data_IF_897665325957
#
_entry.id   IF_897665325957
#
_cell.length_a   1.000
_cell.length_b   1.000
_cell.length_c   1.000
_cell.angle_alpha   90.00
_cell.angle_beta   90.00
_cell.angle_gamma   90.00
#
_symmetry.space_group_name_H-M   'P 1'
#
loop_
_entity.id
_entity.type
_entity.pdbx_description
1 polymer ?
#
# COMPACT_ATOMS: atom_id res chain seq x y z
N UNK A 1 -3.00 -3.39 -37.08
CA UNK A 1 -3.21 -1.95 -36.40
C UNK A 1 -2.03 -1.45 -35.52
N UNK A 2 -0.83 -0.96 -35.50
CA UNK A 2 -0.39 -0.74 -34.28
C UNK A 2 -0.66 -0.23 -33.50
N UNK A 3 0.16 -0.02 -32.74
CA UNK A 3 0.07 0.91 -30.95
C UNK A 3 0.27 2.43 -31.71
N UNK A 4 -0.44 3.40 -31.11
CA UNK A 4 0.17 4.86 -31.73
C UNK A 4 -0.32 5.30 -30.37
N UNK A 5 0.71 6.98 -30.18
CA UNK A 5 0.84 7.70 -29.22
C UNK A 5 -0.31 8.37 -29.20
N UNK A 6 -0.76 8.43 -28.02
CA UNK A 6 -2.21 9.37 -27.68
C UNK A 6 -1.36 10.39 -26.21
N UNK A 7 -2.29 11.66 -26.42
CA UNK A 7 -2.25 12.45 -25.26
C UNK A 7 -2.89 11.93 -24.26
N UNK A 8 -2.28 12.71 -22.96
CA UNK A 8 -3.42 12.06 -21.69
C UNK A 8 -3.97 13.35 -21.33
N UNK A 9 -5.65 13.43 -21.99
CA UNK A 9 -6.34 14.46 -21.83
C UNK A 9 -7.49 12.98 -21.99
N UNK A 10 -9.02 13.65 -21.59
CA UNK A 10 -10.18 12.87 -21.45
C UNK A 10 -10.55 12.49 -23.29
N UNK A 11 -10.74 11.68 -23.42
CA UNK A 11 -11.22 11.03 -24.75
C UNK A 11 -12.66 11.45 -24.96
N UNK A 12 -12.75 11.95 -26.04
CA UNK A 12 -13.92 12.78 -26.70
C UNK A 12 -14.91 11.56 -26.78
N UNK A 13 -14.38 10.49 -28.17
CA UNK A 13 -15.04 9.65 -28.60
C UNK A 13 -15.40 8.59 -27.71
N UNK A 14 -16.66 8.14 -27.29
CA UNK A 14 -17.21 7.12 -26.41
C UNK A 14 -16.95 5.66 -26.67
N UNK A 15 -17.00 5.30 -27.91
CA UNK A 15 -16.38 3.91 -28.77
C UNK A 15 -14.94 3.81 -27.69
N UNK A 16 -14.18 4.67 -28.13
CA UNK A 16 -12.66 4.83 -28.21
C UNK A 16 -12.31 4.51 -26.69
N UNK A 17 -13.03 5.84 -26.22
CA UNK A 17 -13.02 5.74 -24.17
C UNK A 17 -13.41 4.57 -23.73
N UNK A 18 -14.43 3.79 -24.00
CA UNK A 18 -14.95 2.74 -23.58
C UNK A 18 -13.49 1.28 -23.79
N UNK A 19 -13.49 1.31 -25.09
CA UNK A 19 -12.34 0.23 -25.51
C UNK A 19 -11.10 0.61 -24.74
N UNK A 20 -10.55 1.81 -24.69
CA UNK A 20 -8.95 2.40 -24.17
C UNK A 20 -9.27 2.20 -22.40
N UNK A 21 -10.51 1.97 -21.73
CA UNK A 21 -10.84 2.23 -19.77
C UNK A 21 -10.22 0.45 -20.34
N UNK A 22 -11.25 -0.19 -20.70
CA UNK A 22 -10.93 -1.51 -20.61
C UNK A 22 -9.74 -2.16 -20.70
N UNK A 23 -9.03 -1.70 -21.91
CA UNK A 23 -7.57 -2.02 -22.11
C UNK A 23 -6.56 -1.59 -20.87
N UNK A 24 -7.10 -0.82 -20.71
CA UNK A 24 -5.72 0.10 -19.85
C UNK A 24 -5.95 -0.29 -18.11
N UNK A 25 -7.81 -0.48 -17.25
CA UNK A 25 -8.26 -1.06 -16.53
C UNK A 25 -7.83 -2.31 -16.33
N UNK A 26 -7.41 -2.86 -17.27
CA UNK A 26 -6.59 -4.48 -17.21
C UNK A 26 -5.44 -4.44 -16.88
N UNK A 27 -4.74 -3.78 -17.83
CA UNK A 27 -3.22 -3.91 -17.59
C UNK A 27 -3.07 -3.09 -16.61
N UNK A 28 -3.79 -2.18 -15.50
CA UNK A 28 -3.37 -1.62 -14.31
C UNK A 28 -3.31 -2.67 -13.81
N UNK A 29 -4.51 -3.87 -13.74
CA UNK A 29 -4.80 -4.46 -12.43
C UNK A 29 -3.87 -5.72 -12.76
N UNK A 30 -3.25 -6.32 -14.25
CA UNK A 30 -1.96 -7.08 -13.82
C UNK A 30 -0.63 -6.20 -13.65
N UNK A 31 -0.81 -5.13 -13.77
CA UNK A 31 0.44 -4.56 -13.16
C UNK A 31 0.40 -4.20 -11.42
N UNK A 32 -0.88 -4.25 -11.20
CA UNK A 32 -0.89 -3.92 -9.48
C UNK A 32 -0.64 -5.72 -8.97
N UNK A 33 -1.11 -6.92 -9.64
CA UNK A 33 -1.07 -8.40 -9.24
C UNK A 33 0.90 -8.48 -9.81
N UNK A 34 0.99 -8.23 -10.62
CA UNK A 34 2.54 -8.34 -10.79
C UNK A 34 3.31 -8.15 -9.48
N UNK A 35 3.26 -6.79 -9.13
CA UNK A 35 3.39 -5.89 -8.43
C UNK A 35 3.47 -6.56 -6.55
N UNK A 36 2.47 -7.13 -5.98
CA UNK A 36 1.97 -8.04 -4.97
C UNK A 36 2.84 -9.13 -5.17
N UNK A 37 2.59 -9.85 -5.72
CA UNK A 37 3.44 -10.85 -6.12
C UNK A 37 4.82 -10.84 -6.09
N UNK A 38 5.32 -10.01 -6.74
CA UNK A 38 7.04 -9.93 -6.89
C UNK A 38 7.76 -9.48 -5.00
N UNK A 39 6.88 -8.63 -4.95
CA UNK A 39 7.16 -7.52 -3.85
C UNK A 39 6.44 -8.59 -2.47
N UNK A 40 5.93 -9.15 -2.79
CA UNK A 40 5.07 -10.03 -1.38
C UNK A 40 4.23 -8.89 -0.44
N UNK A 41 3.81 -7.57 -1.39
CA UNK A 41 2.46 -6.47 -0.61
C UNK A 41 1.27 -6.58 -0.83
N UNK A 42 0.84 -6.00 -0.49
CA UNK A 42 -0.64 -5.99 -0.17
C UNK A 42 -1.28 -4.11 -1.22
N UNK A 43 -1.92 -5.20 -2.21
CA UNK A 43 -2.42 -3.68 -3.22
C UNK A 43 -4.04 -3.87 -4.02
N UNK A 44 -4.31 -2.92 -3.40
CA UNK A 44 -5.43 -2.19 -4.27
C UNK A 44 -5.97 -1.51 -5.08
N UNK A 45 -6.51 -1.68 -5.74
CA UNK A 45 -6.95 -0.05 -6.70
C UNK A 45 -8.70 -0.47 -6.94
N UNK A 46 -8.87 0.41 -6.91
CA UNK A 46 -10.86 1.07 -7.08
C UNK A 46 -10.99 2.03 -8.30
N UNK A 47 -11.39 1.75 -9.07
CA UNK A 47 -12.32 2.76 -9.66
C UNK A 47 -13.50 2.86 -9.93
N UNK A 48 -14.26 3.53 -9.95
CA UNK A 48 -15.55 4.56 -10.24
C UNK A 48 -15.59 4.84 -11.75
N UNK A 49 -16.21 4.55 -12.39
CA UNK A 49 -16.55 4.81 -13.49
C UNK A 49 -18.36 5.57 -13.62
N UNK A 50 -18.16 6.99 -13.33
CA UNK A 50 -19.70 7.65 -13.60
C UNK A 50 -19.99 8.04 -15.15
N UNK A 51 -20.95 7.56 -15.91
CA UNK A 51 -20.77 7.87 -17.10
C UNK A 51 -22.66 9.04 -17.04
N UNK A 52 -22.93 9.91 -17.89
CA UNK A 52 -23.76 10.54 -17.78
C UNK A 52 -24.75 9.39 -18.65
N UNK A 53 -25.98 9.14 -17.80
CA UNK A 53 -27.65 8.50 -18.30
C UNK A 53 -26.62 7.13 -18.10
N UNK A 54 -25.97 6.60 -17.41
CA UNK A 54 -25.56 5.24 -16.55
C UNK A 54 -25.72 5.05 -15.48
N UNK A 55 -25.56 3.85 -14.42
CA UNK A 55 -25.54 3.84 -12.69
C UNK A 55 -24.26 3.60 -12.76
N UNK A 56 -23.62 4.59 -11.36
CA UNK A 56 -22.29 4.26 -11.16
C UNK A 56 -22.04 2.94 -11.20
N UNK A 57 -20.43 2.70 -11.61
CA UNK A 57 -20.23 1.34 -11.36
C UNK A 57 -18.68 1.25 -11.13
N UNK A 58 -18.43 0.21 -10.13
CA UNK A 58 -17.40 0.01 -9.56
C UNK A 58 -16.71 -1.07 -10.27
N UNK A 59 -15.48 -0.64 -9.93
CA UNK A 59 -14.09 -1.84 -10.75
C UNK A 59 -13.06 -1.93 -9.42
N UNK A 60 -12.89 -3.03 -9.01
CA UNK A 60 -11.73 -3.42 -8.42
C UNK A 60 -10.68 -4.09 -8.10
N UNK A 61 -9.68 -4.20 -7.81
CA UNK A 61 -8.85 -5.54 -7.73
C UNK A 61 -8.41 -5.20 -6.72
N UNK A 62 -7.76 -6.25 -5.88
CA UNK A 62 -7.48 -6.22 -4.41
C UNK A 62 -6.14 -7.51 -4.56
N UNK A 63 -5.41 -7.33 -3.64
CA UNK A 63 -4.59 -8.62 -3.64
C UNK A 63 -5.07 -9.61 -2.74
N UNK A 64 -6.09 -9.11 -1.86
CA UNK A 64 -7.04 -9.96 -0.63
C UNK A 64 -7.82 -9.64 -0.24
N UNK A 65 -8.72 -9.64 0.72
CA UNK A 65 -9.71 -8.37 0.66
C UNK A 65 -9.84 -7.24 1.01
N UNK A 66 -10.39 -6.82 0.30
CA UNK A 66 -10.97 -5.05 0.00
C UNK A 66 -10.85 -4.68 1.40
N UNK A 67 -11.90 -4.64 2.43
CA UNK A 67 -12.49 -4.77 3.56
C UNK A 67 -11.17 -4.70 4.81
N UNK A 68 -10.37 -5.75 4.41
CA UNK A 68 -8.83 -5.56 5.50
C UNK A 68 -7.95 -4.47 5.08
N UNK A 69 -7.51 -4.29 3.90
CA UNK A 69 -6.89 -3.57 3.02
C UNK A 69 -7.25 -1.74 3.37
N UNK A 70 -8.99 -1.48 3.44
CA UNK A 70 -9.32 -0.61 3.80
C UNK A 70 -9.31 -0.09 5.01
N UNK A 71 -9.61 -0.28 6.05
CA UNK A 71 -9.46 -0.84 7.44
C UNK A 71 -8.09 -0.46 8.19
N UNK A 72 -7.63 -0.99 7.55
CA UNK A 72 -5.75 -0.69 7.66
C UNK A 72 -5.27 0.76 7.02
N UNK A 73 -5.78 0.50 6.01
CA UNK A 73 -5.47 2.02 5.59
C UNK A 73 -6.13 3.26 6.44
N UNK A 74 -7.21 3.01 7.22
CA UNK A 74 -7.45 4.01 7.72
C UNK A 74 -7.30 3.86 8.88
N UNK A 75 -6.87 3.04 9.93
CA UNK A 75 -6.11 3.00 11.23
C UNK A 75 -4.78 3.37 11.09
N UNK A 76 -4.08 3.43 9.87
CA UNK A 76 -2.94 4.03 9.55
C UNK A 76 -2.29 5.03 9.93
N UNK A 77 -1.60 5.51 11.15
CA UNK A 77 -1.18 6.98 11.18
C UNK A 77 0.57 7.07 11.37
N UNK A 78 1.02 6.08 10.73
CA UNK A 78 2.71 6.03 10.51
C UNK A 78 2.81 7.42 8.83
N UNK A 79 4.14 6.75 8.38
CA UNK A 79 4.45 7.62 7.61
C UNK A 79 3.84 7.05 6.21
N UNK A 80 3.38 8.10 4.93
CA UNK A 80 2.91 8.10 4.18
C UNK A 80 3.57 8.56 2.58
N UNK A 81 3.62 8.02 1.80
CA UNK A 81 3.87 8.50 -0.02
C UNK A 81 3.05 8.43 -0.14
N UNK A 82 2.39 9.23 -0.41
CA UNK A 82 0.95 9.75 -1.53
C UNK A 82 1.22 10.65 -2.60
N UNK A 83 1.05 9.69 -3.71
CA UNK A 83 1.19 10.67 -4.87
C UNK A 83 0.10 11.08 -5.44
N UNK A 84 -0.33 12.10 -5.68
CA UNK A 84 -1.16 13.00 -6.25
C UNK A 84 -1.08 13.04 -8.07
N UNK A 85 -2.44 13.75 -9.25
CA UNK A 85 -2.09 13.89 -9.93
C UNK A 85 -1.29 14.80 -10.51
N UNK A 86 -1.01 15.82 -9.56
CA UNK A 86 0.59 16.90 -9.98
C UNK A 86 1.88 16.30 -9.67
N UNK A 87 1.63 15.08 -9.42
CA UNK A 87 3.11 14.68 -8.82
C UNK A 87 3.87 14.07 -10.55
N UNK A 88 2.61 13.64 -11.27
CA UNK A 88 3.41 13.08 -12.68
C UNK A 88 2.79 14.07 -13.58
N UNK A 89 2.61 15.31 -13.05
CA UNK A 89 2.21 16.06 -14.45
C UNK A 89 3.73 17.27 -14.19
N UNK A 90 4.66 17.26 -13.20
CA UNK A 90 5.83 18.00 -13.08
C UNK A 90 6.72 16.78 -13.68
N UNK A 91 6.65 16.02 -12.98
CA UNK A 91 8.25 15.29 -13.80
C UNK A 91 8.11 15.02 -15.27
N UNK A 92 7.14 15.66 -15.92
CA UNK A 92 7.21 15.11 -17.55
C UNK A 92 7.70 16.59 -17.80
N UNK A 93 8.01 17.99 -17.17
CA UNK A 93 8.50 19.16 -17.46
C UNK A 93 10.01 18.87 -17.01
N UNK A 94 9.90 18.71 -15.97
CA UNK A 94 12.00 18.35 -15.17
C UNK A 94 12.89 17.09 -16.09
N UNK A 95 11.77 16.49 -17.24
CA UNK A 95 13.19 15.65 -18.12
C UNK A 95 13.88 16.59 -19.53
N UNK A 96 12.80 18.05 -19.50
CA UNK A 96 13.28 18.92 -20.60
C UNK A 96 14.83 19.72 -20.09
N UNK A 97 15.23 19.84 -18.52
CA UNK A 97 16.24 20.81 -18.49
C UNK A 97 16.88 20.45 -17.56
N UNK A 98 17.72 19.19 -17.80
CA UNK A 98 18.82 18.32 -17.24
C UNK A 98 19.93 17.93 -18.23
N UNK A 99 20.44 18.59 -19.27
CA UNK A 99 21.59 17.87 -20.07
C UNK A 99 22.72 18.51 -19.27
N UNK A 100 23.36 17.83 -17.86
CA UNK A 100 24.44 18.32 -17.27
C UNK A 100 24.40 17.10 -16.54
N UNK A 101 25.42 16.23 -16.94
CA UNK A 101 26.22 15.29 -16.29
C UNK A 101 27.15 15.20 -14.77
N UNK A 102 26.98 16.51 -13.89
CA UNK A 102 27.56 16.80 -12.87
C UNK A 102 26.88 16.38 -11.15
N UNK A 103 25.40 16.47 -11.42
CA UNK A 103 24.86 15.52 -10.05
C UNK A 103 24.48 14.21 -9.20
N UNK A 104 25.39 13.35 -10.42
CA UNK A 104 25.68 12.17 -9.29
C UNK A 104 26.98 11.99 -8.11
N UNK A 105 27.38 12.71 -8.30
CA UNK A 105 29.29 12.64 -8.12
C UNK A 105 28.47 13.54 -6.48
N UNK A 106 27.66 14.42 -6.35
CA UNK A 106 27.50 15.31 -5.18
C UNK A 106 26.67 14.78 -3.63
N UNK A 107 26.08 13.54 -4.14
CA UNK A 107 25.49 12.97 -2.90
C UNK A 107 26.59 11.75 -2.42
N UNK A 108 27.55 11.39 -3.05
CA UNK A 108 28.27 10.32 -2.03
C UNK A 108 29.85 11.16 -1.43
N UNK A 109 29.98 12.15 -1.67
CA UNK A 109 31.42 12.78 -0.97
C UNK A 109 31.02 13.77 -0.42
N UNK A 110 30.27 13.85 1.16
CA UNK A 110 29.78 14.89 1.94
C UNK A 110 29.04 13.92 3.11
N UNK A 111 30.02 13.20 3.71
CA UNK A 111 29.95 12.85 5.42
C UNK A 111 31.26 11.92 5.21
N UNK A 112 31.86 12.60 5.48
CA UNK A 112 33.33 12.14 6.37
C UNK A 112 33.70 13.38 6.90
N UNK A 113 34.76 13.50 7.78
CA UNK A 113 35.54 14.39 8.76
C UNK A 113 34.85 15.58 8.79
N UNK A 114 34.38 16.01 10.38
CA UNK A 114 34.67 16.49 11.52
C UNK A 114 34.22 16.23 13.17
N UNK A 115 34.89 14.85 13.78
CA UNK A 115 34.57 15.03 15.04
C UNK A 115 35.44 14.62 15.64
N UNK A 116 36.53 15.01 16.32
CA UNK A 116 37.68 14.44 16.87
C UNK A 116 37.37 13.62 18.17
N UNK A 117 38.39 12.70 18.98
CA UNK A 117 38.37 11.63 19.50
C UNK A 117 38.51 12.36 21.11
N UNK A 118 37.69 11.93 21.87
CA UNK A 118 37.64 12.07 23.38
C UNK A 118 37.40 10.63 24.08
N UNK A 119 38.89 10.26 24.68
CA UNK A 119 38.90 8.87 25.31
C UNK A 119 39.24 9.17 26.46
N UNK A 120 37.69 8.58 26.94
CA UNK A 120 37.67 8.58 28.59
C UNK A 120 36.71 7.40 28.89
N UNK A 121 37.29 6.45 29.34
CA UNK A 121 36.38 5.72 29.95
C UNK A 121 35.90 5.75 31.15
N UNK A 122 34.66 5.31 31.88
CA UNK A 122 35.14 4.26 32.49
C UNK A 122 34.66 2.60 32.13
N UNK A 123 34.74 1.65 32.53
CA UNK A 123 34.56 0.15 32.35
C UNK A 123 33.45 -0.20 33.32
N UNK A 124 32.77 -0.99 32.14
CA UNK A 124 31.27 -1.52 32.75
C UNK A 124 31.33 -3.21 32.71
N UNK A 125 31.03 -4.01 33.18
CA UNK A 125 31.44 -5.80 32.94
C UNK A 125 30.48 -6.22 32.42
N UNK A 126 30.83 -7.70 32.25
CA UNK A 126 29.27 -8.21 31.18
C UNK A 126 28.18 -8.51 32.13
N UNK A 127 27.03 -8.46 31.90
CA UNK A 127 25.83 -8.26 32.10
C UNK A 127 25.70 -10.41 32.03
N UNK A 128 25.60 -11.18 32.64
CA UNK A 128 24.79 -12.50 33.08
C UNK A 128 23.37 -12.50 32.67
N UNK A 129 23.20 -13.28 32.14
CA UNK A 129 21.89 -13.38 31.29
C UNK A 129 20.82 -14.56 32.42
N UNK A 130 19.94 -14.40 33.30
CA UNK A 130 19.12 -14.99 33.73
C UNK A 130 18.41 -15.86 33.09
N UNK A 131 18.17 -17.16 32.78
CA UNK A 131 17.80 -18.08 32.13
C UNK A 131 16.02 -18.29 32.86
N UNK A 132 14.73 -17.55 32.90
CA UNK A 132 13.66 -18.52 33.43
C UNK A 132 12.72 -18.44 32.28
N UNK A 133 12.29 -19.61 32.12
CA UNK A 133 11.40 -20.17 31.59
C UNK A 133 9.58 -19.34 31.56
N UNK A 134 8.92 -19.85 30.81
CA UNK A 134 8.10 -18.92 30.71
C UNK A 134 6.76 -19.82 31.80
N UNK A 135 6.02 -19.61 33.26
CA UNK A 135 5.17 -20.06 34.21
C UNK A 135 3.89 -20.25 32.71
N UNK A 136 3.65 -21.44 32.50
CA UNK A 136 2.47 -21.58 32.16
C UNK A 136 1.13 -21.22 33.30
N UNK A 137 0.70 -20.32 33.09
CA UNK A 137 -0.75 -20.19 33.74
C UNK A 137 -1.99 -21.20 32.91
N UNK A 138 -2.48 -21.87 33.71
CA UNK A 138 -4.02 -22.27 33.85
C UNK A 138 -4.92 -21.89 32.38
N UNK A 139 -5.35 -22.19 31.54
CA UNK A 139 -7.04 -21.58 31.28
C UNK A 139 -7.99 -21.59 31.89
N UNK A 140 -9.04 -21.11 32.03
CA UNK A 140 -10.29 -20.85 32.30
C UNK A 140 -11.39 -21.56 31.98
N UNK A 141 -12.53 -22.25 32.54
CA UNK A 141 -13.28 -23.30 31.88
C UNK A 141 -14.84 -22.73 30.99
N UNK A 142 -14.87 -23.77 30.38
CA UNK A 142 -15.66 -23.09 29.39
C UNK A 142 -17.15 -23.43 30.09
N UNK A 143 -17.56 -22.15 29.87
CA UNK A 143 -19.29 -21.59 29.77
C UNK A 143 -20.33 -22.46 29.09
N UNK A 144 -21.10 -22.80 30.03
CA UNK A 144 -22.45 -23.80 29.64
C UNK A 144 -23.21 -22.75 28.87
N UNK A 145 -24.14 -23.72 27.92
CA UNK A 145 -24.84 -22.69 27.28
C UNK A 145 -26.57 -22.93 28.15
N UNK A 146 -27.78 -22.24 27.86
CA UNK A 146 -28.95 -22.03 28.82
C UNK A 146 -29.21 -22.87 28.15
N UNK A 147 -30.49 -24.00 29.21
CA UNK A 147 -31.01 -24.66 29.07
C UNK A 147 -32.99 -24.06 29.12
N UNK A 148 -32.86 -24.81 27.72
CA UNK A 148 -34.22 -24.15 27.01
C UNK A 148 -35.46 -25.08 27.90
N UNK A 149 -35.97 -24.29 28.81
CA UNK A 149 -37.24 -24.60 29.45
C UNK A 149 -38.46 -24.98 28.28
N UNK A 150 -38.79 -26.10 28.54
CA UNK A 150 -39.71 -26.89 27.55
C UNK A 150 -41.02 -26.31 28.09
N UNK A 151 -42.05 -24.97 27.15
CA UNK A 151 -43.12 -24.75 27.74
C UNK A 151 -44.15 -25.31 27.82
N UNK A 152 -44.65 -26.00 28.42
CA UNK A 152 -46.01 -27.07 28.47
C UNK A 152 -47.19 -26.31 27.77
N UNK A 153 -47.89 -26.70 26.71
CA UNK A 153 -48.92 -26.17 26.03
C UNK A 153 -50.07 -27.06 26.39
N UNK A 154 -51.32 -26.51 27.16
CA UNK A 154 -52.01 -27.08 27.36
C UNK A 154 -53.61 -26.12 26.94
N UNK A 155 -54.29 -26.72 26.42
CA UNK A 155 -55.70 -26.75 25.82
C UNK A 155 -56.41 -25.84 26.02
#
# INVERSE_FOLDING_TARGET
>A
MGRRKIEIQPITHERNRSVTFLKRKNGLFKKAYELGVLCSVDVAVIIFEERAGHHLKLYQYCSGDIHDIIQRHVRYDGEKDTKTPHDFVNNANAKLNHDSPDSLLSTFLDNDEHRQPQNTGPQYAPLDWPSHGPSQQPLPPPSQPPQQESGMICI
#
